data_IF_830893602544
#
_entry.id   IF_830893602544
#
_cell.length_a   1.000
_cell.length_b   1.000
_cell.length_c   1.000
_cell.angle_alpha   90.00
_cell.angle_beta   90.00
_cell.angle_gamma   90.00
#
_symmetry.space_group_name_H-M   'P 1'
#
loop_
_entity.id
_entity.type
_entity.pdbx_description
1 polymer ?
#
# COMPACT_ATOMS: atom_id res chain seq x y z
N UNK A 1 -16.72 24.99 -23.12
CA UNK A 1 -16.86 24.27 -22.18
C UNK A 1 -15.81 23.92 -21.07
N UNK A 2 -15.39 24.45 -19.99
CA UNK A 2 -14.23 24.79 -19.62
C UNK A 2 -13.36 23.75 -18.43
N UNK A 3 -12.60 23.20 -18.61
CA UNK A 3 -11.30 22.64 -17.49
C UNK A 3 -11.73 22.08 -16.44
N UNK A 4 -12.67 21.78 -16.02
CA UNK A 4 -12.53 21.95 -14.20
C UNK A 4 -12.36 20.92 -13.72
N UNK A 5 -11.78 19.81 -14.04
CA UNK A 5 -11.16 18.05 -13.78
C UNK A 5 -9.83 18.40 -13.36
N UNK A 6 -8.74 19.27 -13.50
CA UNK A 6 -7.09 19.70 -13.77
C UNK A 6 -6.97 19.42 -12.96
N UNK A 7 -7.16 19.15 -11.87
CA UNK A 7 -6.50 19.32 -10.27
C UNK A 7 -7.18 18.75 -9.30
N UNK A 8 -7.88 17.64 -8.82
CA UNK A 8 -8.51 17.12 -7.84
C UNK A 8 -7.19 16.47 -7.35
N UNK A 9 -7.08 16.69 -5.96
CA UNK A 9 -5.85 16.34 -4.61
C UNK A 9 -5.76 14.78 -5.54
N UNK A 10 -4.61 14.26 -5.71
CA UNK A 10 -4.54 12.89 -5.89
C UNK A 10 -4.56 12.63 -4.19
N UNK A 11 -4.64 11.56 -3.23
CA UNK A 11 -4.80 11.75 -2.11
C UNK A 11 -3.00 10.47 -2.77
N UNK A 12 -2.02 10.75 -1.92
CA UNK A 12 -0.87 9.84 -1.77
C UNK A 12 -1.13 8.62 -1.06
N UNK A 13 -0.57 7.22 -1.23
CA UNK A 13 -0.11 6.46 -0.81
C UNK A 13 0.07 6.37 0.86
N UNK A 14 1.09 7.62 0.54
CA UNK A 14 1.71 8.60 1.89
C UNK A 14 0.82 9.19 2.88
N UNK A 15 -0.56 9.31 2.56
CA UNK A 15 -1.40 10.44 3.31
C UNK A 15 -2.41 9.44 3.75
N UNK A 16 -2.16 7.81 3.74
CA UNK A 16 -2.83 6.76 4.54
C UNK A 16 -2.34 5.70 5.37
N UNK A 17 -2.15 6.13 6.66
CA UNK A 17 -1.73 4.91 8.00
C UNK A 17 -2.36 3.61 8.09
N UNK A 18 -1.92 2.38 8.03
CA UNK A 18 -2.66 1.05 8.14
C UNK A 18 -3.62 1.30 9.68
N UNK A 19 -4.44 1.17 9.49
CA UNK A 19 -5.23 0.84 10.63
C UNK A 19 -5.81 -0.16 11.45
N UNK A 20 -5.06 -0.69 12.59
CA UNK A 20 -5.55 -2.17 12.70
C UNK A 20 -6.65 -2.59 13.45
N UNK A 21 -7.17 -1.83 13.69
CA UNK A 21 -8.76 -1.79 14.11
C UNK A 21 -10.01 -2.10 13.09
N UNK A 22 -9.65 -1.52 11.84
CA UNK A 22 -10.57 -1.47 10.62
C UNK A 22 -10.04 -2.87 9.86
N UNK A 23 -8.42 -3.44 9.69
CA UNK A 23 -8.41 -4.37 9.50
C UNK A 23 -8.77 -5.43 9.42
N UNK A 24 -9.31 -6.31 8.63
CA UNK A 24 -10.14 -7.95 9.16
C UNK A 24 -9.14 -8.53 8.71
N UNK A 25 -9.17 -9.96 8.80
CA UNK A 25 -8.44 -11.13 9.05
C UNK A 25 -7.76 -11.43 7.27
N UNK A 26 -8.06 -11.07 6.43
CA UNK A 26 -7.74 -10.99 5.27
C UNK A 26 -6.87 -9.94 4.87
N UNK A 27 -7.08 -8.39 5.69
CA UNK A 27 -6.20 -7.67 5.48
C UNK A 27 -4.67 -8.22 6.16
N UNK A 28 -4.77 -8.39 7.08
CA UNK A 28 -3.87 -9.61 7.66
C UNK A 28 -2.91 -10.15 7.51
N UNK A 29 -3.65 -11.49 6.52
CA UNK A 29 -2.85 -11.92 5.87
C UNK A 29 -2.31 -11.61 4.86
N UNK A 30 -2.63 -10.89 3.97
CA UNK A 30 -2.45 -10.26 2.94
C UNK A 30 -0.76 -9.42 3.29
N UNK A 31 -0.75 -8.62 4.59
CA UNK A 31 0.06 -7.74 4.73
C UNK A 31 1.26 -9.15 5.17
N UNK A 32 1.07 -9.62 5.68
CA UNK A 32 1.97 -11.21 6.56
C UNK A 32 2.98 -11.51 5.21
N UNK A 33 1.59 -12.11 3.62
CA UNK A 33 2.13 -12.60 2.95
C UNK A 33 3.48 -11.25 2.03
N UNK A 34 2.85 -9.91 1.64
CA UNK A 34 3.54 -9.07 1.24
C UNK A 34 5.25 -9.15 1.90
N UNK A 35 5.30 -9.02 3.29
CA UNK A 35 5.97 -8.93 4.07
C UNK A 35 7.08 -9.89 3.53
N UNK A 36 6.59 -11.51 3.74
CA UNK A 36 7.54 -12.61 3.74
C UNK A 36 8.02 -12.76 2.32
N UNK A 37 7.31 -12.05 1.45
CA UNK A 37 7.41 -11.80 -0.11
C UNK A 37 8.56 -11.06 -0.74
N UNK A 38 8.64 -9.87 0.54
CA UNK A 38 9.47 -8.65 0.58
C UNK A 38 10.92 -9.21 1.08
N UNK A 39 10.84 -9.97 2.55
CA UNK A 39 11.99 -10.97 2.19
C UNK A 39 12.99 -11.53 1.66
N UNK A 40 12.06 -12.32 1.05
CA UNK A 40 12.78 -13.36 0.11
C UNK A 40 13.40 -12.12 -1.25
N UNK A 41 12.37 -11.58 -1.75
CA UNK A 41 13.11 -10.63 -2.49
C UNK A 41 14.01 -9.97 -1.93
N UNK A 42 14.43 -9.21 -0.91
CA UNK A 42 15.51 -8.72 -0.08
C UNK A 42 16.88 -9.10 -0.59
N UNK A 43 16.34 -10.87 -0.01
CA UNK A 43 17.31 -12.08 0.12
C UNK A 43 17.95 -12.04 -1.04
N UNK A 44 16.84 -11.73 -2.49
CA UNK A 44 17.77 -12.19 -3.43
C UNK A 44 18.32 -11.27 -4.26
N UNK A 45 18.14 -9.73 -4.23
CA UNK A 45 18.80 -8.72 -4.40
C UNK A 45 20.23 -8.70 -4.12
N UNK A 46 20.82 -9.08 -3.31
CA UNK A 46 21.99 -8.94 -2.63
C UNK A 46 23.20 -9.86 -3.09
N UNK A 47 22.86 -10.59 -4.47
CA UNK A 47 24.05 -11.56 -4.64
C UNK A 47 24.35 -11.16 -6.06
#
# INVERSE_FOLDING_TARGET
MTDNHKKLPVASAEDVEFAEELADEEDKEAQQRAEAADQRATVSEGE
#
